data_IF_549707117958
#
_entry.id   IF_549707117958
#
_cell.length_a   1.000
_cell.length_b   1.000
_cell.length_c   1.000
_cell.angle_alpha   90.00
_cell.angle_beta   90.00
_cell.angle_gamma   90.00
#
_symmetry.space_group_name_H-M   'P 1'
#
loop_
_entity.id
_entity.type
_entity.pdbx_description
1 polymer ?
#
# COMPACT_ATOMS: atom_id res chain seq x y z
N UNK A 1 -1.75 8.66 -13.54
CA UNK A 1 -1.97 8.99 -14.91
C UNK A 1 -0.99 9.85 -15.92
N UNK A 2 -1.28 11.25 -14.72
CA UNK A 2 -0.49 12.38 -15.24
C UNK A 2 0.99 12.09 -15.67
N UNK A 3 1.71 11.54 -14.91
CA UNK A 3 3.30 11.23 -15.40
C UNK A 3 3.43 10.22 -16.63
N UNK A 4 2.42 9.17 -16.86
CA UNK A 4 2.26 8.49 -17.84
C UNK A 4 1.79 9.32 -19.03
N UNK A 5 1.09 10.13 -19.11
CA UNK A 5 0.25 11.05 -20.37
C UNK A 5 1.76 11.79 -20.52
N UNK A 6 3.00 12.11 -19.29
CA UNK A 6 3.76 12.88 -19.87
C UNK A 6 5.21 12.13 -20.52
N UNK A 7 4.86 10.63 -20.79
CA UNK A 7 5.62 9.39 -21.88
C UNK A 7 6.72 8.61 -20.44
N UNK A 8 6.28 9.22 -19.01
CA UNK A 8 6.92 8.45 -17.84
C UNK A 8 6.79 6.87 -18.13
N UNK A 9 7.04 5.69 -17.92
CA UNK A 9 7.05 4.58 -17.62
C UNK A 9 6.78 4.26 -16.44
N UNK A 10 5.61 3.95 -16.12
CA UNK A 10 5.46 3.63 -14.71
C UNK A 10 4.34 2.30 -15.15
N UNK A 11 5.01 2.02 -13.88
CA UNK A 11 4.23 0.12 -13.74
C UNK A 11 3.91 -0.03 -12.30
N UNK A 12 2.54 -0.86 -12.13
CA UNK A 12 2.19 -1.45 -11.14
C UNK A 12 2.78 -2.73 -10.26
N UNK A 13 3.61 -2.48 -9.59
CA UNK A 13 4.65 -3.64 -8.28
C UNK A 13 3.53 -4.36 -7.76
N UNK A 14 2.73 -3.29 -6.83
CA UNK A 14 1.95 -4.00 -5.78
C UNK A 14 0.66 -3.14 -5.33
N UNK A 15 -0.65 -3.35 -5.93
CA UNK A 15 -1.89 -2.59 -5.62
C UNK A 15 -2.77 -3.22 -5.41
N UNK A 16 -2.83 -3.02 -3.83
CA UNK A 16 -4.49 -3.84 -3.23
C UNK A 16 -5.76 -2.60 -3.42
N UNK A 17 -6.55 -3.41 -4.84
CA UNK A 17 -8.05 -2.62 -4.53
C UNK A 17 -9.33 -2.11 -3.69
N UNK A 18 -8.97 -3.27 -3.16
CA UNK A 18 -10.12 -3.44 -1.70
C UNK A 18 -11.36 -3.69 -2.21
N UNK A 19 -11.90 -4.15 -3.46
CA UNK A 19 -13.25 -3.86 -3.84
C UNK A 19 -13.69 -2.61 -4.55
N UNK A 20 -12.14 -1.71 -5.02
CA UNK A 20 -12.73 -0.01 -5.12
C UNK A 20 -12.38 -0.33 -7.01
N UNK A 21 -13.98 -0.41 -7.37
CA UNK A 21 -13.95 0.19 -8.93
C UNK A 21 -13.32 0.96 -9.42
N UNK A 22 -13.00 2.07 -8.79
CA UNK A 22 -12.52 3.50 -9.47
C UNK A 22 -10.68 3.09 -9.72
N UNK A 23 -10.67 2.12 -8.29
CA UNK A 23 -9.07 1.80 -8.57
C UNK A 23 -8.49 0.69 -9.48
N UNK A 24 -9.66 -0.49 -9.43
CA UNK A 24 -9.37 -1.30 -10.72
C UNK A 24 -9.53 -1.32 -11.97
N UNK A 25 -9.76 0.21 -12.04
CA UNK A 25 -10.31 0.71 -13.27
C UNK A 25 -8.92 1.51 -13.52
N UNK A 26 -8.62 1.87 -12.92
CA UNK A 26 -7.37 3.18 -12.81
C UNK A 26 -6.16 1.81 -13.23
N UNK A 27 -5.73 0.49 -12.60
CA UNK A 27 -5.03 -0.40 -12.44
C UNK A 27 -4.87 -0.70 -14.31
N UNK A 28 -6.36 -1.03 -14.58
CA UNK A 28 -6.17 -1.76 -16.04
C UNK A 28 -5.53 -1.29 -17.09
N UNK A 29 -5.25 0.07 -17.03
CA UNK A 29 -4.90 0.97 -18.09
C UNK A 29 -3.20 0.93 -18.02
N UNK A 30 -2.64 0.19 -16.58
CA UNK A 30 -1.05 0.17 -16.56
C UNK A 30 -0.22 -1.56 -17.10
N UNK A 31 0.95 -1.12 -17.05
CA UNK A 31 1.44 -2.58 -17.12
C UNK A 31 1.41 -2.99 -15.73
N UNK A 32 1.62 -4.35 -15.29
CA UNK A 32 1.30 -5.08 -13.61
C UNK A 32 2.15 -5.52 -13.85
N UNK A 33 2.87 -6.33 -12.64
CA UNK A 33 4.07 -7.00 -12.40
C UNK A 33 3.55 -8.21 -11.96
N UNK A 34 3.82 -9.12 -12.40
CA UNK A 34 3.45 -10.53 -11.78
C UNK A 34 3.92 -10.98 -10.48
N UNK A 35 2.79 -10.87 -9.65
CA UNK A 35 3.08 -11.29 -8.20
C UNK A 35 4.04 -12.70 -8.65
N UNK A 36 4.55 -12.53 -6.92
CA UNK A 36 5.24 -13.88 -6.00
C UNK A 36 4.26 -14.66 -5.95
N UNK A 37 4.18 -15.79 -6.23
CA UNK A 37 3.46 -16.75 -5.14
C UNK A 37 4.24 -17.07 -4.24
N UNK A 38 3.33 -17.32 -3.25
CA UNK A 38 4.19 -17.50 -1.92
C UNK A 38 3.08 -18.95 -0.93
N UNK A 39 3.69 -19.66 -0.70
CA UNK A 39 3.50 -20.35 0.16
C UNK A 39 3.42 -20.34 1.39
N UNK A 40 1.94 -19.94 2.17
CA UNK A 40 1.95 -19.63 3.81
C UNK A 40 0.55 -20.53 4.34
N UNK A 41 0.95 -21.20 4.90
CA UNK A 41 0.48 -21.82 6.57
C UNK A 41 -0.67 -22.83 5.43
N UNK A 42 -0.34 -23.21 4.99
CA UNK A 42 -1.34 -24.39 3.73
C UNK A 42 -2.15 -23.18 2.89
N UNK A 43 -1.53 -21.86 2.64
CA UNK A 43 -2.50 -21.36 1.74
C UNK A 43 -1.14 -20.92 0.72
N UNK A 44 -1.76 -20.68 -1.17
CA UNK A 44 -1.34 -19.44 -1.45
C UNK A 44 -1.77 -18.50 -1.63
N UNK A 45 -0.33 -16.93 -1.34
CA UNK A 45 -0.83 -15.55 -0.94
C UNK A 45 0.02 -15.17 -2.42
N UNK A 46 -0.62 -14.40 -2.96
CA UNK A 46 -0.23 -12.89 -3.46
C UNK A 46 0.71 -12.31 -2.94
N UNK A 47 2.55 -11.97 -3.29
CA UNK A 47 3.02 -11.06 -2.08
C UNK A 47 3.84 -10.42 -3.51
N UNK A 48 4.01 -8.97 -3.25
CA UNK A 48 4.80 -8.15 -4.13
C UNK A 48 6.06 -9.13 -4.90
N UNK A 49 6.92 -8.92 -6.04
CA UNK A 49 7.65 -9.66 -6.21
C UNK A 49 8.97 -8.48 -6.78
N UNK A 50 9.78 -8.67 -6.00
CA UNK A 50 11.36 -7.26 -5.99
C UNK A 50 11.63 -7.93 -6.48
N UNK A 51 12.46 -9.19 -7.36
CA UNK A 51 12.99 -9.56 -8.00
C UNK A 51 12.47 -8.93 -9.69
N UNK A 52 11.33 -9.04 -9.38
CA UNK A 52 10.34 -9.08 -11.17
C UNK A 52 10.52 -7.34 -11.03
N UNK A 53 10.34 -6.47 -10.17
CA UNK A 53 10.40 -4.94 -10.15
C UNK A 53 11.86 -4.68 -10.40
N UNK A 54 12.98 -5.30 -9.81
CA UNK A 54 14.44 -4.88 -9.65
C UNK A 54 15.28 -4.85 -11.48
N UNK A 55 14.39 -6.32 -12.15
CA UNK A 55 14.77 -6.70 -12.99
C UNK A 55 13.71 -6.57 -14.66
N UNK A 56 12.45 -5.82 -14.08
CA UNK A 56 11.96 -4.86 -14.74
C UNK A 56 12.44 -3.28 -15.08
N UNK A 57 13.15 -2.66 -14.19
CA UNK A 57 13.37 -1.73 -14.29
C UNK A 57 12.56 -0.60 -14.39
N UNK A 58 11.46 -0.03 -14.02
CA UNK A 58 10.71 0.77 -14.69
C UNK A 58 11.34 2.58 -13.96
N UNK A 59 10.56 3.43 -14.66
CA UNK A 59 10.74 4.80 -14.30
C UNK A 59 9.94 5.42 -13.13
N UNK A 60 8.79 4.61 -12.70
CA UNK A 60 8.13 4.84 -11.43
C UNK A 60 7.31 3.62 -11.12
N UNK A 61 7.80 3.21 -10.41
CA UNK A 61 6.53 1.68 -9.55
C UNK A 61 5.65 2.05 -8.21
N UNK A 62 4.58 1.68 -8.83
CA UNK A 62 3.56 1.93 -7.70
C UNK A 62 3.77 0.59 -6.86
N UNK A 63 3.58 0.44 -5.47
CA UNK A 63 3.54 -0.38 -4.99
C UNK A 63 3.18 0.65 -3.40
N UNK A 64 1.71 -0.14 -3.05
CA UNK A 64 1.15 -0.34 -1.98
C UNK A 64 0.61 -0.95 -0.75
N UNK A 65 0.61 -0.11 0.80
CA UNK A 65 1.06 -0.86 1.79
C UNK A 65 2.79 -0.87 2.40
N UNK A 66 3.00 0.30 2.39
CA UNK A 66 4.62 0.57 2.80
C UNK A 66 4.73 -0.21 4.04
N UNK A 67 3.71 -0.12 4.76
CA UNK A 67 3.89 -0.85 6.39
C UNK A 67 3.82 -2.38 6.16
N UNK A 68 3.15 -3.10 5.17
CA UNK A 68 2.98 -4.39 5.07
C UNK A 68 4.16 -5.63 5.87
N UNK A 69 4.16 -6.30 6.88
CA UNK A 69 4.96 -7.32 7.07
C UNK A 69 5.17 -8.75 6.00
N UNK A 70 6.38 -8.95 5.38
CA UNK A 70 6.26 -9.98 4.35
C UNK A 70 6.27 -11.11 4.89
N UNK A 71 5.92 -12.27 4.36
CA UNK A 71 5.27 -13.55 4.51
C UNK A 71 7.10 -14.29 5.12
N UNK A 72 7.54 -14.03 6.15
CA UNK A 72 9.04 -14.36 6.35
C UNK A 72 9.38 -16.03 6.17
N UNK A 73 7.78 -16.83 6.99
CA UNK A 73 7.55 -18.12 6.91
C UNK A 73 7.30 -18.94 5.62
N UNK A 74 6.97 -18.00 4.64
CA UNK A 74 6.65 -18.24 3.58
C UNK A 74 7.83 -18.96 2.25
N UNK A 75 7.19 -20.07 1.44
CA UNK A 75 7.73 -20.97 0.57
C UNK A 75 7.15 -19.65 -1.40
N UNK A 76 8.41 -19.21 -1.38
CA UNK A 76 10.20 -18.93 -0.96
C UNK A 76 9.90 -17.66 0.06
N UNK A 77 10.67 -17.85 1.08
CA UNK A 77 11.20 -16.82 1.93
C UNK A 77 11.21 -15.02 1.18
N UNK A 78 10.74 -14.38 1.49
CA UNK A 78 11.15 -13.06 1.30
C UNK A 78 12.80 -12.46 1.19
N UNK A 79 12.82 -11.56 0.85
CA UNK A 79 14.62 -11.13 0.96
C UNK A 79 14.36 -10.01 2.33
N UNK A 80 13.48 -9.51 2.23
CA UNK A 80 13.12 -8.74 3.42
C UNK A 80 12.16 -8.73 4.71
N UNK A 81 11.99 -9.13 5.35
CA UNK A 81 10.68 -8.85 6.25
C UNK A 81 9.63 -7.87 6.40
N UNK A 82 9.99 -6.80 5.57
CA UNK A 82 8.72 -5.31 5.68
C UNK A 82 9.07 -5.14 4.45
N UNK A 83 7.91 -4.85 4.00
CA UNK A 83 7.82 -3.51 2.25
C UNK A 83 8.58 -2.20 2.18
N UNK A 84 8.47 -2.00 3.38
CA UNK A 84 9.62 -0.73 3.14
C UNK A 84 10.66 -1.29 2.97
N UNK A 85 11.66 -1.96 3.38
CA UNK A 85 12.75 -2.62 2.98
C UNK A 85 13.44 -2.88 1.54
N UNK A 86 12.11 -3.72 1.14
CA UNK A 86 11.79 -3.79 -0.46
C UNK A 86 11.96 -2.53 -1.15
N UNK A 87 11.44 -1.16 -0.86
CA UNK A 87 11.25 -0.13 -1.07
C UNK A 87 12.51 0.72 -1.40
N UNK A 88 13.07 0.54 0.05
CA UNK A 88 14.25 1.07 0.04
C UNK A 88 15.73 0.55 -0.94
N UNK A 89 15.34 -1.04 -1.45
CA UNK A 89 16.33 -1.35 -2.21
C UNK A 89 16.22 -1.14 -3.60
N UNK A 90 15.20 -0.96 -3.97
CA UNK A 90 14.53 -0.47 -5.20
C UNK A 90 14.76 1.16 -5.05
N UNK A 91 14.83 2.23 -4.13
CA UNK A 91 15.26 3.16 -4.57
C UNK A 91 16.72 3.28 -4.89
N UNK A 92 17.77 2.60 -3.87
CA UNK A 92 19.28 1.95 -4.05
C UNK A 92 19.49 1.67 -5.34
N UNK A 93 18.55 0.93 -6.19
CA UNK A 93 19.00 0.59 -7.08
C UNK A 93 18.84 1.78 -8.55
N UNK A 94 17.63 2.79 -8.35
CA UNK A 94 17.35 4.28 -9.00
C UNK A 94 16.26 4.11 -9.63
N UNK A 95 15.31 2.95 -8.99
CA UNK A 95 13.74 2.95 -8.97
C UNK A 95 12.99 4.29 -8.18
N UNK A 96 12.35 4.98 -8.93
CA UNK A 96 11.24 5.93 -8.34
C UNK A 96 10.57 5.27 -7.93
N UNK A 97 9.77 4.98 -6.53
CA UNK A 97 8.83 4.04 -5.71
C UNK A 97 7.77 5.62 -5.37
N UNK A 98 6.70 5.24 -5.98
CA UNK A 98 5.28 5.64 -5.31
C UNK A 98 5.22 4.70 -4.52
N UNK A 99 4.18 4.86 -3.04
CA UNK A 99 3.75 4.27 -2.16
C UNK A 99 2.61 4.96 -1.38
N UNK A 100 2.00 4.32 -0.60
CA UNK A 100 1.14 4.35 0.63
C UNK A 100 1.39 4.15 1.81
N UNK A 101 0.72 5.29 2.53
CA UNK A 101 0.94 4.77 4.32
C UNK A 101 -0.18 5.33 4.90
N UNK A 102 -0.99 4.46 5.93
CA UNK A 102 -2.01 5.54 6.60
C UNK A 102 -1.05 5.67 7.80
N UNK A 103 -1.45 6.48 8.33
CA UNK A 103 -0.87 7.55 9.75
C UNK A 103 -0.43 6.58 11.26
N UNK A 104 -1.76 5.43 11.23
CA UNK A 104 -1.81 4.43 11.98
C UNK A 104 -0.80 3.81 11.91
N UNK A 105 -0.02 3.07 11.22
CA UNK A 105 1.32 2.59 11.11
C UNK A 105 2.71 3.07 11.33
N UNK A 106 2.96 4.71 11.56
CA UNK A 106 3.78 5.06 12.28
C UNK A 106 4.10 4.57 13.66
N UNK A 107 5.16 3.96 14.00
CA UNK A 107 5.77 3.96 15.36
C UNK A 107 5.31 4.99 16.23
N UNK A 108 6.10 6.51 16.04
CA UNK A 108 5.73 7.59 16.73
C UNK A 108 4.00 7.71 17.13
N UNK A 109 2.78 7.37 16.40
CA UNK A 109 1.60 7.41 16.47
C UNK A 109 0.59 6.51 16.54
N UNK A 110 1.65 5.59 16.69
CA UNK A 110 0.42 3.94 16.74
C UNK A 110 -0.24 4.23 18.07
N UNK A 111 0.26 4.78 19.09
CA UNK A 111 -0.14 5.06 20.12
C UNK A 111 -0.80 5.70 20.68
N UNK A 112 -0.85 6.96 19.76
CA UNK A 112 -1.75 7.89 20.39
C UNK A 112 -3.21 7.53 19.54
N UNK A 113 -3.02 7.16 18.42
CA UNK A 113 -4.04 6.48 17.26
C UNK A 113 -5.13 5.30 18.07
N UNK A 114 -4.01 4.24 18.45
CA UNK A 114 -4.75 3.09 19.56
C UNK A 114 -5.27 4.08 20.88
N UNK A 115 -5.10 4.78 21.56
CA UNK A 115 -5.81 5.66 22.48
C UNK A 115 -7.33 6.49 21.80
N UNK A 116 -7.33 7.01 20.59
CA UNK A 116 -8.11 7.51 20.20
C UNK A 116 -9.55 5.70 19.58
N UNK A 117 -9.00 5.08 18.97
CA UNK A 117 -9.82 4.09 18.26
C UNK A 117 -10.03 2.89 19.09
N UNK A 118 -9.55 2.98 19.93
CA UNK A 118 -9.11 1.69 20.45
C UNK A 118 -8.43 0.29 19.84
N UNK A 119 -7.77 0.80 18.81
CA UNK A 119 -7.08 -0.64 17.74
C UNK A 119 -5.89 -0.27 17.71
N UNK A 120 -5.02 -0.80 18.34
CA UNK A 120 -3.39 -1.05 17.66
C UNK A 120 -2.63 -1.98 16.85
N UNK A 121 -2.28 -1.06 15.58
CA UNK A 121 -1.79 -1.76 14.53
C UNK A 121 -0.49 -2.42 14.50
N UNK A 122 -0.35 -4.05 14.61
CA UNK A 122 0.71 -4.51 14.54
C UNK A 122 1.80 -4.14 13.51
N UNK A 123 1.63 -3.99 12.65
CA UNK A 123 2.34 -3.40 11.41
C UNK A 123 2.34 -1.86 11.45
N UNK A 124 3.82 -1.81 11.88
CA UNK A 124 4.88 -0.57 11.88
C UNK A 124 5.63 -0.33 11.36
N UNK A 125 6.07 1.05 10.54
CA UNK A 125 7.19 0.99 10.41
C UNK A 125 7.94 2.44 11.03
N UNK A 126 9.36 2.11 11.17
CA UNK A 126 9.99 3.68 11.88
C UNK A 126 9.99 4.44 10.93
N UNK A 127 10.35 5.98 12.47
CA UNK A 127 9.43 7.46 11.39
C UNK A 127 10.84 8.01 10.74
N UNK A 128 11.87 7.19 10.93
CA UNK A 128 12.77 7.50 9.57
C UNK A 128 12.75 7.15 8.67
N UNK A 129 11.96 6.27 8.04
CA UNK A 129 11.28 5.77 6.72
C UNK A 129 10.54 6.70 6.09
N UNK A 130 10.03 7.60 6.88
CA UNK A 130 8.83 8.70 6.10
C UNK A 130 10.09 9.82 6.04
N UNK A 131 10.75 10.09 6.77
CA UNK A 131 11.97 11.38 6.66
C UNK A 131 12.85 10.68 5.36
N UNK A 132 13.02 9.92 5.24
CA UNK A 132 14.20 9.39 4.02
C UNK A 132 12.99 10.10 2.45
N UNK A 133 11.77 10.13 2.80
CA UNK A 133 10.69 10.42 1.27
C UNK A 133 11.10 11.72 0.78
N UNK A 134 11.21 11.50 -0.48
CA UNK A 134 11.81 12.50 -0.82
C UNK A 134 10.50 13.71 -1.05
N UNK A 135 9.29 13.71 -1.05
CA UNK A 135 7.91 13.75 -1.47
C UNK A 135 6.76 13.28 -0.53
N UNK A 136 5.64 14.32 0.16
CA UNK A 136 5.19 13.31 0.82
C UNK A 136 4.06 14.09 0.34
N UNK A 137 2.56 13.64 0.16
CA UNK A 137 1.45 14.29 -0.08
C UNK A 137 0.34 13.80 1.11
N UNK A 138 -0.19 14.58 2.41
CA UNK A 138 -1.07 14.25 2.40
C UNK A 138 -2.22 14.06 2.09
N UNK A 139 -3.35 13.03 2.13
CA UNK A 139 -4.50 12.98 1.59
C UNK A 139 -5.64 12.81 2.77
N UNK A 140 -5.91 13.79 3.18
CA UNK A 140 -7.15 13.99 4.54
C UNK A 140 -8.32 14.27 3.27
N UNK A 141 -9.56 13.74 4.25
CA UNK A 141 -11.07 14.16 3.59
C UNK A 141 -11.42 14.83 5.12
N UNK A 142 -12.38 15.96 4.69
CA UNK A 142 -13.50 17.03 5.77
C UNK A 142 -14.28 15.25 6.34
N UNK A 143 -14.79 15.44 7.41
CA UNK A 143 -15.31 14.09 8.23
C UNK A 143 -16.82 14.47 7.34
N UNK A 144 -17.39 15.30 6.88
CA UNK A 144 -18.57 15.03 5.90
C UNK A 144 -18.49 14.35 4.75
N UNK A 145 -17.01 14.69 4.37
CA UNK A 145 -17.06 14.19 2.83
C UNK A 145 -16.45 12.78 3.09
N UNK A 146 -16.27 12.20 3.81
CA UNK A 146 -15.42 10.95 4.21
C UNK A 146 -17.15 10.50 5.13
N UNK A 147 -18.20 10.65 5.15
CA UNK A 147 -19.48 10.08 5.82
C UNK A 147 -19.98 9.80 4.72
N UNK A 148 -19.98 11.26 3.67
CA UNK A 148 -20.71 10.88 2.10
C UNK A 148 -20.36 10.05 1.45
N UNK A 149 -18.96 9.35 1.15
CA UNK A 149 -17.81 8.60 0.64
C UNK A 149 -18.45 7.06 1.14
N UNK A 150 -18.72 7.08 2.28
CA UNK A 150 -19.03 6.07 2.98
C UNK A 150 -20.55 5.57 2.56
N UNK A 151 -21.48 6.69 2.99
CA UNK A 151 -22.88 5.86 2.04
C UNK A 151 -23.25 6.08 0.70
N UNK A 152 -22.08 6.38 -0.33
CA UNK A 152 -21.90 6.24 -2.09
C UNK A 152 -21.36 4.65 -1.93
N UNK A 153 -20.48 4.35 -0.56
CA UNK A 153 -20.02 2.57 -0.76
C UNK A 153 -18.63 2.35 -1.37
N UNK A 154 -17.75 3.80 -1.17
CA UNK A 154 -16.80 4.23 -1.70
C UNK A 154 -15.43 3.84 -1.06
N UNK A 155 -15.77 3.42 0.33
CA UNK A 155 -14.99 3.56 1.04
C UNK A 155 -14.72 2.20 1.70
N UNK A 156 -15.74 1.33 2.01
CA UNK A 156 -16.35 0.06 2.24
C UNK A 156 -17.11 -0.62 1.53
N UNK A 157 -17.36 -2.04 1.10
CA UNK A 157 -18.06 -2.79 0.23
C UNK A 157 -19.28 -3.01 1.43
N UNK A 158 -20.50 -2.72 0.67
CA UNK A 158 -22.35 -2.03 0.92
C UNK A 158 -22.25 -2.92 2.47
N UNK A 159 -22.03 -3.95 2.87
CA UNK A 159 -22.10 -4.84 3.83
C UNK A 159 -21.56 -4.16 5.72
N UNK A 160 -20.37 -3.33 5.13
CA UNK A 160 -19.76 -2.80 6.62
C UNK A 160 -20.51 -1.23 6.46
N UNK A 161 -20.82 -0.73 5.59
CA UNK A 161 -20.98 1.04 5.55
C UNK A 161 -21.97 0.86 6.64
N UNK A 162 -23.24 0.47 7.15
CA UNK A 162 -23.98 0.54 8.16
C UNK A 162 -23.27 0.74 9.57
N UNK A 163 -22.52 -0.44 9.74
CA UNK A 163 -21.81 -0.17 11.41
C UNK A 163 -20.30 0.79 11.01
N UNK A 164 -20.10 1.42 10.46
CA UNK A 164 -19.44 2.27 10.02
C UNK A 164 -19.72 3.32 10.68
N UNK A 165 -21.34 4.05 9.36
CA UNK A 165 -21.91 5.16 10.11
C UNK A 165 -22.39 5.30 11.71
N UNK A 166 -22.29 4.07 12.18
CA UNK A 166 -23.01 4.45 13.35
C UNK A 166 -21.69 4.62 14.47
N UNK A 167 -20.40 4.51 13.81
CA UNK A 167 -19.31 4.55 14.92
C UNK A 167 -18.69 6.02 14.42
N UNK A 168 -18.95 7.08 14.33
CA UNK A 168 -18.46 8.12 13.42
C UNK A 168 -19.70 9.58 14.37
#
# INVERSE_FOLDING_TARGET
>A
RAARAAGTDVVVGYVEPHGRRETERMLETLESLPLQAVRYRGMVRQEFNLDAALQRHPGILLVDELAHSNLVDGEPPPRHSKRWQDIAELCDAGINVWTTLNVQHLESLNYLIAQITGVRQRETIPDHVLDEADEIELIDLPPDDLLQRLQQGKVYVSDQVGTAVERF
#
